data_IF_770204418121
#
_entry.id   IF_770204418121
#
_cell.length_a   1.000
_cell.length_b   1.000
_cell.length_c   1.000
_cell.angle_alpha   90.00
_cell.angle_beta   90.00
_cell.angle_gamma   90.00
#
_symmetry.space_group_name_H-M   'P 1'
#
loop_
_entity.id
_entity.type
_entity.pdbx_description
1 polymer ?
#
# COMPACT_ATOMS: atom_id res chain seq x y z
N UNK A 1 21.27 -9.97 -17.27
CA UNK A 1 20.60 -10.43 -18.14
C UNK A 1 19.50 -9.64 -17.60
N UNK A 2 18.68 -8.56 -18.02
CA UNK A 2 18.40 -7.42 -18.05
C UNK A 2 17.47 -7.07 -17.24
N UNK A 3 17.84 -5.72 -16.16
CA UNK A 3 16.72 -4.76 -15.36
C UNK A 3 15.84 -5.29 -14.35
N UNK A 4 16.74 -5.71 -12.99
CA UNK A 4 15.84 -5.49 -11.59
C UNK A 4 15.33 -3.86 -11.85
N UNK A 5 14.28 -3.85 -12.53
CA UNK A 5 13.35 -2.88 -13.11
C UNK A 5 12.20 -3.01 -12.50
N UNK A 6 11.59 -3.10 -11.50
CA UNK A 6 9.99 -2.72 -10.99
C UNK A 6 10.20 -2.61 -9.90
N UNK A 7 10.57 -1.88 -9.06
CA UNK A 7 10.48 -0.89 -8.00
C UNK A 7 9.55 -0.28 -8.30
N UNK A 8 8.67 -0.30 -9.12
CA UNK A 8 7.19 0.32 -9.38
C UNK A 8 6.76 0.49 -7.83
N UNK A 9 6.61 1.19 -7.34
CA UNK A 9 5.94 1.89 -5.93
C UNK A 9 4.09 1.20 -6.52
N UNK A 10 4.02 0.50 -6.02
CA UNK A 10 2.67 -0.44 -6.51
C UNK A 10 1.72 0.37 -5.20
N UNK A 11 0.76 1.59 -6.24
CA UNK A 11 0.11 2.28 -5.31
C UNK A 11 -1.28 1.40 -6.00
N UNK A 12 -2.35 1.40 -5.14
CA UNK A 12 -3.76 0.78 -5.03
C UNK A 12 -4.89 2.06 -4.54
N UNK A 13 -5.39 2.78 -5.74
CA UNK A 13 -6.35 3.55 -5.05
C UNK A 13 -7.72 2.40 -5.09
N UNK A 14 -8.76 3.47 -4.46
CA UNK A 14 -9.90 2.13 -3.98
C UNK A 14 -10.50 2.06 -5.56
N UNK A 15 -10.17 3.54 -6.48
CA UNK A 15 -10.95 3.26 -7.59
C UNK A 15 -10.53 2.45 -8.92
N UNK A 16 -9.27 2.20 -8.62
CA UNK A 16 -8.36 1.07 -9.40
C UNK A 16 -8.94 -0.26 -9.00
N UNK A 17 -8.90 -0.80 -7.36
CA UNK A 17 -9.09 -1.92 -6.69
C UNK A 17 -10.43 -2.36 -7.58
N UNK A 18 -11.23 -1.45 -7.54
CA UNK A 18 -12.89 -1.68 -7.87
C UNK A 18 -12.98 -2.11 -9.16
N UNK A 19 -12.10 -1.45 -10.06
CA UNK A 19 -12.53 -2.39 -11.68
C UNK A 19 -11.26 -3.43 -11.77
N UNK A 20 -10.65 -3.89 -11.12
CA UNK A 20 -9.55 -4.73 -10.69
C UNK A 20 -10.40 -6.28 -10.53
N UNK A 21 -9.91 -7.34 -11.80
CA UNK A 21 -10.23 -9.05 -11.01
C UNK A 21 -10.00 -8.87 -9.71
N UNK A 22 -10.49 -10.25 -9.35
CA UNK A 22 -9.81 -10.49 -7.83
C UNK A 22 -8.69 -11.31 -7.38
N UNK A 23 -8.30 -11.87 -8.46
CA UNK A 23 -6.63 -12.34 -8.64
C UNK A 23 -5.69 -11.23 -8.80
N UNK A 24 -6.15 -10.83 -9.83
CA UNK A 24 -5.02 -8.97 -9.70
C UNK A 24 -5.07 -8.16 -8.36
N UNK A 25 -6.28 -8.42 -7.76
CA UNK A 25 -6.46 -7.54 -6.57
C UNK A 25 -6.29 -7.96 -5.49
N UNK A 26 -5.63 -9.36 -5.28
CA UNK A 26 -5.04 -10.01 -4.26
C UNK A 26 -4.06 -9.93 -4.52
N UNK A 27 -3.15 -10.23 -5.55
CA UNK A 27 -1.81 -10.18 -5.93
C UNK A 27 -1.50 -9.07 -5.73
N UNK A 28 -1.73 -7.82 -5.86
CA UNK A 28 -1.22 -6.55 -5.88
C UNK A 28 -1.53 -5.67 -4.25
N UNK A 29 -2.61 -6.35 -3.75
CA UNK A 29 -2.95 -6.02 -2.29
C UNK A 29 -1.82 -6.74 -1.40
N UNK A 30 -1.43 -8.02 -1.62
CA UNK A 30 -0.61 -8.71 -0.46
C UNK A 30 0.50 -8.46 -0.56
N UNK A 31 1.16 -8.04 -2.09
CA UNK A 31 2.54 -7.13 -2.51
C UNK A 31 2.79 -5.69 -1.87
N UNK A 32 1.81 -5.27 -1.63
CA UNK A 32 1.60 -3.74 -0.82
C UNK A 32 1.96 -3.91 0.49
N UNK A 33 0.85 -5.16 0.97
CA UNK A 33 0.73 -5.54 2.82
C UNK A 33 2.01 -6.08 2.97
N UNK A 34 2.92 -6.85 2.06
CA UNK A 34 3.94 -7.49 2.49
C UNK A 34 5.20 -6.00 2.49
N UNK A 35 4.96 -5.12 1.58
CA UNK A 35 5.97 -4.04 1.49
C UNK A 35 5.81 -3.40 2.99
N UNK A 36 4.43 -2.67 3.32
CA UNK A 36 4.56 -2.18 4.36
C UNK A 36 5.04 -2.77 5.78
N UNK A 37 4.63 -4.24 5.78
CA UNK A 37 5.40 -5.17 7.37
C UNK A 37 7.22 -4.84 6.74
N UNK A 38 7.27 -5.33 5.53
CA UNK A 38 8.85 -5.27 5.42
C UNK A 38 9.69 -3.76 5.52
N UNK A 39 8.82 -2.93 5.34
CA UNK A 39 9.35 -1.25 5.92
C UNK A 39 9.53 -0.66 6.85
N UNK A 40 7.87 -0.77 7.78
CA UNK A 40 7.36 -0.53 9.35
C UNK A 40 7.20 -2.18 10.32
N UNK A 41 7.38 -3.21 10.05
CA UNK A 41 7.57 -3.96 10.52
C UNK A 41 6.38 -4.64 11.19
N UNK A 42 6.24 -5.89 11.15
CA UNK A 42 5.03 -6.56 11.69
C UNK A 42 4.19 -6.03 12.48
N UNK A 43 4.58 -5.98 14.16
CA UNK A 43 4.46 -5.73 15.33
C UNK A 43 3.53 -4.25 14.82
N UNK A 44 4.47 -3.33 14.23
CA UNK A 44 3.96 -2.31 14.34
C UNK A 44 2.38 -2.19 13.36
N UNK A 45 2.59 -2.83 11.76
CA UNK A 45 1.75 -2.89 11.10
C UNK A 45 0.38 -3.41 11.41
N UNK A 46 0.79 -4.73 12.41
CA UNK A 46 -0.46 -5.34 13.16
C UNK A 46 -1.23 -4.39 14.31
N UNK A 47 -0.89 -3.54 14.87
CA UNK A 47 -1.06 -2.22 15.67
C UNK A 47 -2.17 -1.26 14.72
N UNK A 48 -1.67 -0.86 13.58
CA UNK A 48 -2.02 0.24 12.69
C UNK A 48 -3.49 -0.88 11.81
N UNK A 49 -3.10 -2.15 11.69
CA UNK A 49 -4.02 -2.50 10.31
C UNK A 49 -4.64 -3.99 11.33
N UNK A 50 -5.46 -3.70 12.03
CA UNK A 50 -6.16 -4.55 12.72
C UNK A 50 -6.24 -6.09 12.44
N UNK A 51 -6.44 -6.18 11.03
CA UNK A 51 -7.01 -7.42 9.75
C UNK A 51 -6.03 -8.09 9.80
N UNK A 52 -4.44 -7.80 10.22
CA UNK A 52 -3.11 -8.42 9.73
C UNK A 52 -3.63 -9.47 11.50
N UNK A 53 -3.79 -9.31 12.26
CA UNK A 53 -3.65 -9.69 13.57
C UNK A 53 -4.91 -10.95 13.45
N UNK A 54 -6.07 -10.14 12.77
CA UNK A 54 -7.37 -11.26 13.04
C UNK A 54 -7.08 -12.16 11.96
N UNK A 55 -6.23 -11.84 10.95
CA UNK A 55 -6.26 -12.95 9.27
C UNK A 55 -4.74 -12.86 9.41
N UNK A 56 -4.33 -14.17 9.61
CA UNK A 56 -3.40 -14.70 9.23
C UNK A 56 -2.87 -14.61 7.69
N UNK A 57 -3.80 -14.72 6.72
CA UNK A 57 -3.58 -15.01 4.87
C UNK A 57 -4.03 -13.71 4.62
N UNK A 58 -3.69 -13.00 3.89
CA UNK A 58 -4.45 -12.08 2.63
C UNK A 58 -5.00 -12.73 1.50
N UNK A 59 -5.01 -13.86 1.47
CA UNK A 59 -5.44 -14.93 0.34
C UNK A 59 -6.43 -15.73 0.29
N UNK A 60 -6.91 -15.72 1.54
CA UNK A 60 -8.14 -15.72 2.31
C UNK A 60 -9.62 -15.11 2.32
N UNK A 61 -8.94 -13.75 1.78
CA UNK A 61 -9.72 -12.64 2.17
C UNK A 61 -10.38 -12.73 0.81
N UNK A 62 -11.97 -12.23 0.89
CA UNK A 62 -13.01 -12.21 -0.49
C UNK A 62 -12.34 -10.48 -0.93
N UNK A 63 -13.03 -11.00 -2.01
CA UNK A 63 -13.16 -9.37 -3.18
C UNK A 63 -13.48 -8.09 -1.89
N UNK A 64 -14.94 -8.29 -1.56
CA UNK A 64 -15.68 -7.29 -0.39
C UNK A 64 -14.71 -6.77 0.91
N UNK A 65 -13.62 -7.83 1.56
CA UNK A 65 -13.08 -7.77 2.59
C UNK A 65 -11.78 -6.61 1.99
N UNK A 66 -10.76 -6.89 0.90
CA UNK A 66 -10.18 -6.51 0.63
C UNK A 66 -10.35 -4.84 -0.29
N UNK A 67 -11.36 -4.70 -0.78
CA UNK A 67 -12.31 -3.40 -0.64
C UNK A 67 -12.56 -2.53 0.02
N UNK A 68 -12.78 -2.90 0.97
CA UNK A 68 -12.66 -2.66 2.10
C UNK A 68 -11.65 -1.99 2.98
N UNK A 69 -10.96 -3.15 3.21
CA UNK A 69 -9.51 -2.23 3.67
C UNK A 69 -8.86 -1.33 2.87
N UNK A 70 -9.24 -1.97 1.63
CA UNK A 70 -8.18 -0.44 0.63
C UNK A 70 -8.68 0.74 0.81
N UNK A 71 -9.95 1.10 0.37
CA UNK A 71 -10.95 1.81 1.10
C UNK A 71 -10.41 2.49 2.75
N UNK A 72 -10.44 1.61 3.79
CA UNK A 72 -9.93 2.01 5.12
C UNK A 72 -8.66 2.79 5.17
N UNK A 73 -7.86 2.19 4.38
CA UNK A 73 -6.49 2.66 4.35
C UNK A 73 -5.71 3.33 3.12
N UNK A 74 -6.97 4.30 2.53
CA UNK A 74 -6.42 4.30 0.90
C UNK A 74 -5.23 4.97 1.34
N UNK A 75 -4.69 6.06 2.21
CA UNK A 75 -3.75 7.09 2.50
C UNK A 75 -2.42 6.52 2.80
N UNK A 76 -2.07 4.97 2.53
CA UNK A 76 -1.18 3.53 2.83
C UNK A 76 -0.81 3.27 1.87
N UNK A 77 -1.86 2.49 1.36
CA UNK A 77 -2.28 1.89 -0.10
C UNK A 77 -1.67 2.39 -1.50
N UNK A 78 -2.26 4.13 -1.46
CA UNK A 78 -2.00 5.33 -2.35
C UNK A 78 -1.56 6.36 -1.54
N UNK A 79 -0.53 6.50 -1.37
CA UNK A 79 0.01 7.85 -0.55
C UNK A 79 0.11 8.87 -1.64
N UNK A 80 -0.77 10.02 -0.98
CA UNK A 80 -0.53 11.34 -1.75
C UNK A 80 0.90 11.81 -2.29
N UNK A 81 1.31 11.34 -3.80
CA UNK A 81 2.36 12.06 -4.16
C UNK A 81 2.51 13.39 -3.69
N UNK A 82 3.35 12.92 -2.24
CA UNK A 82 3.36 14.69 -1.89
C UNK A 82 4.64 15.79 -3.29
N UNK A 83 3.89 16.35 -3.61
CA UNK A 83 4.55 17.01 -5.15
C UNK A 83 6.30 17.73 -4.14
N UNK A 84 6.87 16.84 -5.10
CA UNK A 84 8.41 17.32 -4.41
C UNK A 84 8.79 18.58 -5.10
N UNK A 85 7.91 19.74 -4.79
CA UNK A 85 7.48 21.08 -5.00
C UNK A 85 7.86 21.70 -3.65
N UNK A 86 7.28 21.24 -2.62
CA UNK A 86 7.21 22.01 -1.63
C UNK A 86 9.09 21.59 -1.11
N UNK A 87 9.68 22.32 -1.69
CA UNK A 87 10.45 22.44 -0.96
C UNK A 87 10.83 23.93 -0.10
N UNK A 88 10.53 23.62 1.13
CA UNK A 88 10.54 25.24 1.85
C UNK A 88 11.73 25.62 1.85
N UNK A 89 12.05 26.25 0.72
CA UNK A 89 13.32 27.20 0.50
C UNK A 89 13.79 27.77 2.19
N UNK A 90 14.13 27.13 2.80
CA UNK A 90 15.37 28.15 4.04
C UNK A 90 16.55 28.44 3.31
N UNK A 91 16.54 29.10 2.38
CA UNK A 91 17.33 29.93 2.04
C UNK A 91 17.80 30.62 3.82
N UNK A 92 18.59 30.03 4.21
CA UNK A 92 19.23 30.46 5.20
C UNK A 92 20.43 31.37 4.10
N UNK A 93 21.14 32.57 4.70
CA UNK A 93 22.62 33.19 3.85
C UNK A 93 22.03 34.09 2.54
N UNK A 94 22.36 35.44 2.88
CA UNK A 94 22.28 36.38 1.79
C UNK A 94 22.24 37.84 2.52
#
# INVERSE_FOLDING_TARGET
>A
MRSCGHDESATLSCAQAWRMDDDALREIFARIVGRLILDYGDAMMREVMPFLAERRDCRSMTRAEMLVIVKQHERRFNPPRLRADETPWISAHG
#
